data_IF_495062055437
#
_entry.id   IF_495062055437
#
_cell.length_a   1.000
_cell.length_b   1.000
_cell.length_c   1.000
_cell.angle_alpha   90.00
_cell.angle_beta   90.00
_cell.angle_gamma   90.00
#
_symmetry.space_group_name_H-M   'P 1'
#
loop_
_entity.id
_entity.type
_entity.pdbx_description
1 polymer ?
#
# COMPACT_ATOMS: atom_id res chain seq x y z
N UNK A 1 -11.55 -5.09 -5.98
CA UNK A 1 -12.46 -3.84 -5.80
C UNK A 1 -12.37 -2.86 -7.07
N UNK A 2 -13.06 -1.95 -6.86
CA UNK A 2 -13.29 -1.19 -8.39
C UNK A 2 -12.31 -0.22 -7.70
N UNK A 3 -11.44 0.37 -8.50
CA UNK A 3 -10.11 1.20 -8.34
C UNK A 3 -10.28 2.76 -9.46
N UNK A 4 -9.75 3.52 -9.35
CA UNK A 4 -9.92 4.50 -9.74
C UNK A 4 -8.70 5.46 -9.66
N UNK A 5 -8.55 6.36 -10.73
CA UNK A 5 -7.31 7.21 -10.65
C UNK A 5 -7.49 8.70 -9.88
N UNK A 6 -6.90 8.57 -8.60
CA UNK A 6 -6.76 9.70 -8.01
C UNK A 6 -5.28 10.31 -7.70
N UNK A 7 -5.36 11.52 -7.39
CA UNK A 7 -4.18 12.70 -7.13
C UNK A 7 -4.23 12.44 -5.18
N UNK A 8 -3.44 11.75 -4.95
CA UNK A 8 -2.96 11.75 -3.28
C UNK A 8 -1.51 12.46 -3.48
N UNK A 9 -1.17 13.31 -1.73
CA UNK A 9 -0.46 13.45 -1.55
C UNK A 9 0.93 14.36 -2.36
N UNK A 10 0.30 14.96 -3.88
CA UNK A 10 1.12 15.52 -4.80
C UNK A 10 1.35 14.44 -5.80
N UNK A 11 0.96 13.26 -6.07
CA UNK A 11 0.98 12.11 -6.83
C UNK A 11 0.11 11.29 -7.04
N UNK A 12 0.12 10.36 -8.18
CA UNK A 12 -0.81 9.83 -9.31
C UNK A 12 -1.23 8.86 -8.53
N UNK A 13 -1.64 7.79 -8.10
CA UNK A 13 -2.39 6.23 -7.54
C UNK A 13 -3.82 6.06 -8.19
N UNK A 14 -4.05 4.54 -8.10
CA UNK A 14 -4.96 4.17 -7.82
C UNK A 14 -5.44 3.81 -6.65
N UNK A 15 -6.93 4.04 -6.40
CA UNK A 15 -7.50 3.82 -5.23
C UNK A 15 -8.45 3.42 -5.31
N UNK A 16 -9.38 2.78 -4.47
CA UNK A 16 -10.63 2.24 -3.97
C UNK A 16 -11.47 3.29 -4.48
N UNK A 17 -12.53 3.22 -5.22
CA UNK A 17 -13.76 3.93 -5.73
C UNK A 17 -14.38 4.28 -4.42
N UNK A 18 -14.70 3.66 -3.33
CA UNK A 18 -15.69 4.04 -2.23
C UNK A 18 -14.79 3.23 -0.64
N UNK A 19 -15.20 2.82 0.23
CA UNK A 19 -14.77 2.56 1.45
C UNK A 19 -14.48 1.00 1.30
N UNK A 20 -13.62 0.05 1.75
CA UNK A 20 -13.05 -1.15 1.47
C UNK A 20 -12.77 -1.64 2.82
N UNK A 21 -14.07 -1.77 4.28
CA UNK A 21 -13.78 -2.20 5.55
C UNK A 21 -12.51 -3.52 5.35
N UNK A 22 -13.00 -4.90 4.68
CA UNK A 22 -12.22 -6.17 4.69
C UNK A 22 -11.23 -5.82 3.97
N UNK A 23 -10.56 -4.90 3.61
CA UNK A 23 -9.26 -4.59 2.65
C UNK A 23 -8.52 -4.44 4.34
N UNK A 24 -9.41 -2.95 4.46
CA UNK A 24 -8.69 -2.38 5.81
C UNK A 24 -8.35 -3.41 6.97
N UNK A 25 -8.94 -4.16 7.35
CA UNK A 25 -8.89 -5.05 8.34
C UNK A 25 -7.92 -5.78 7.59
N UNK A 26 -7.61 -6.23 6.93
CA UNK A 26 -6.71 -7.44 6.12
C UNK A 26 -5.17 -6.85 6.57
N UNK A 27 -5.06 -5.41 6.17
CA UNK A 27 -3.91 -5.33 5.86
C UNK A 27 -4.02 -4.65 7.57
N UNK A 28 -4.68 -4.73 8.49
CA UNK A 28 -4.36 -4.28 10.05
C UNK A 28 -3.68 -5.69 10.39
N UNK A 29 -4.69 -6.58 9.96
CA UNK A 29 -4.13 -7.99 10.58
C UNK A 29 -2.69 -8.29 9.98
N UNK A 30 -2.52 -8.02 8.63
CA UNK A 30 -1.10 -8.41 8.30
C UNK A 30 -0.15 -7.71 9.36
N UNK A 31 -0.03 -6.15 9.66
CA UNK A 31 0.65 -5.44 10.53
C UNK A 31 1.16 -5.94 11.79
N UNK A 32 -0.08 -6.34 12.26
CA UNK A 32 0.08 -6.87 13.88
C UNK A 32 0.41 -8.36 13.76
N UNK A 33 0.95 -9.04 12.75
CA UNK A 33 1.53 -10.39 12.94
C UNK A 33 2.66 -10.27 12.27
N UNK A 34 3.20 -9.44 11.47
CA UNK A 34 4.11 -9.36 11.43
C UNK A 34 4.73 -8.82 11.98
N UNK A 35 4.43 -7.82 12.93
CA UNK A 35 5.41 -6.59 13.76
C UNK A 35 6.72 -7.34 14.84
N UNK A 36 6.41 -8.53 15.21
CA UNK A 36 7.46 -9.34 15.78
C UNK A 36 8.59 -9.80 15.20
N UNK A 37 8.50 -9.35 13.76
CA UNK A 37 10.16 -10.04 13.26
C UNK A 37 10.42 -8.13 12.68
N UNK A 38 9.91 -7.42 13.24
CA UNK A 38 10.57 -6.14 12.47
C UNK A 38 11.61 -5.62 13.44
N UNK A 39 12.40 -5.00 13.16
CA UNK A 39 13.79 -4.30 13.90
C UNK A 39 12.84 -3.04 14.59
N UNK A 40 13.61 -2.78 16.12
CA UNK A 40 13.17 -1.70 16.82
C UNK A 40 13.05 -0.25 15.63
N UNK A 41 13.05 1.03 15.96
CA UNK A 41 13.79 1.87 14.65
C UNK A 41 14.39 2.85 15.29
N UNK A 42 15.58 3.01 14.73
CA UNK A 42 16.36 3.93 15.58
C UNK A 42 16.23 5.44 14.88
N UNK A 43 16.82 6.21 16.10
CA UNK A 43 16.47 7.85 15.99
C UNK A 43 16.45 7.87 14.58
N UNK A 44 17.85 7.60 13.60
CA UNK A 44 17.45 8.13 12.26
C UNK A 44 16.69 7.70 11.32
N UNK A 45 15.83 6.82 11.49
CA UNK A 45 14.83 6.38 10.89
C UNK A 45 13.28 7.39 11.45
N UNK A 46 13.54 7.43 12.34
CA UNK A 46 12.39 8.16 13.32
C UNK A 46 12.29 9.51 12.63
N UNK A 47 14.05 10.30 12.63
CA UNK A 47 13.71 11.57 12.34
C UNK A 47 13.29 11.33 10.64
N UNK A 48 14.04 10.59 10.05
CA UNK A 48 13.69 10.26 8.53
C UNK A 48 11.87 10.05 7.98
N UNK A 49 11.32 10.13 9.06
CA UNK A 49 9.86 9.90 9.02
C UNK A 49 8.85 11.52 9.27
N UNK A 50 9.84 12.88 9.38
CA UNK A 50 9.33 14.27 9.64
C UNK A 50 8.32 13.91 10.66
N UNK A 51 8.84 13.50 12.34
CA UNK A 51 7.68 13.10 13.44
C UNK A 51 6.77 14.13 13.85
N UNK A 52 7.21 15.77 13.67
CA UNK A 52 6.54 17.19 13.84
C UNK A 52 5.76 17.18 12.76
N UNK A 53 5.75 16.66 11.48
CA UNK A 53 4.82 16.68 10.57
C UNK A 53 3.81 16.19 10.77
N UNK A 54 3.69 14.63 11.84
CA UNK A 54 2.62 13.79 11.56
C UNK A 54 1.20 14.20 12.94
N UNK A 55 0.27 13.65 12.21
CA UNK A 55 -0.81 13.82 12.94
C UNK A 55 0.08 13.49 14.13
N UNK A 56 -1.10 13.23 15.19
CA UNK A 56 -1.26 12.41 16.82
C UNK A 56 -1.45 10.51 16.52
N UNK A 57 -2.16 10.37 16.28
CA UNK A 57 -2.30 9.15 15.28
C UNK A 57 -0.95 8.75 14.54
N UNK A 58 -1.08 9.76 13.44
CA UNK A 58 0.70 8.82 12.74
C UNK A 58 1.64 8.76 13.66
N UNK A 59 1.60 9.66 14.66
CA UNK A 59 2.76 9.76 15.33
C UNK A 59 2.33 8.77 16.40
N UNK A 60 2.02 8.20 17.05
CA UNK A 60 1.76 6.77 18.08
C UNK A 60 1.97 5.67 16.90
N UNK A 61 1.32 5.52 16.14
CA UNK A 61 1.61 4.64 14.62
C UNK A 61 3.22 4.67 14.69
N UNK A 62 3.84 5.39 14.28
CA UNK A 62 5.18 5.69 13.94
C UNK A 62 6.05 4.52 15.11
N UNK A 63 5.50 5.45 16.55
CA UNK A 63 6.06 4.70 17.57
C UNK A 63 6.06 3.71 17.63
N UNK A 64 4.74 2.76 17.40
CA UNK A 64 4.40 1.66 17.97
C UNK A 64 4.44 0.55 17.09
N UNK A 65 4.25 0.71 15.31
CA UNK A 65 4.35 -0.16 14.85
C UNK A 65 5.34 0.41 13.66
N UNK A 66 6.45 1.23 13.84
CA UNK A 66 7.45 1.56 12.76
C UNK A 66 6.88 2.25 11.28
N UNK A 67 5.43 2.55 11.54
CA UNK A 67 5.00 3.49 10.23
C UNK A 67 4.11 4.00 10.68
N UNK A 68 4.03 5.69 10.31
CA UNK A 68 2.98 6.70 10.43
C UNK A 68 1.50 6.37 9.58
N UNK A 69 1.65 5.30 8.70
CA UNK A 69 0.29 5.03 7.72
C UNK A 69 -0.42 3.74 7.87
N UNK A 70 -0.85 3.66 9.09
CA UNK A 70 -1.24 2.14 9.16
C UNK A 70 -2.68 2.33 10.20
N UNK A 71 -3.50 1.01 10.45
CA UNK A 71 -4.72 0.81 11.26
C UNK A 71 -5.73 2.36 10.14
N UNK A 72 -6.17 3.33 11.17
CA UNK A 72 -7.03 4.05 10.91
C UNK A 72 -6.45 5.10 9.67
N UNK A 73 -5.45 5.20 9.62
CA UNK A 73 -4.40 6.39 9.22
C UNK A 73 -4.00 5.76 7.97
N UNK A 74 -4.30 4.49 7.26
CA UNK A 74 -4.03 3.89 6.27
C UNK A 74 -5.04 3.88 5.09
N UNK A 75 -4.33 3.99 4.16
CA UNK A 75 -5.27 4.44 2.76
C UNK A 75 -4.02 3.26 1.46
N UNK A 76 -5.28 2.20 1.28
CA UNK A 76 -4.88 1.21 0.08
C UNK A 76 -4.51 2.42 -1.24
N UNK A 77 -3.77 2.13 -1.71
CA UNK A 77 -3.44 3.03 -2.97
C UNK A 77 -2.35 2.21 -4.06
N UNK A 78 -2.32 2.21 -4.75
CA UNK A 78 -1.36 1.75 -5.90
C UNK A 78 -0.76 2.88 -6.69
N UNK A 79 0.57 3.90 -6.23
CA UNK A 79 1.65 4.48 -6.65
C UNK A 79 1.78 4.47 -8.32
N UNK A 80 1.37 5.49 -8.67
CA UNK A 80 1.30 5.43 -10.71
C UNK A 80 2.77 6.18 -11.10
N UNK A 81 3.05 7.30 -10.39
CA UNK A 81 4.06 8.68 -10.36
C UNK A 81 4.50 8.91 -9.39
N UNK A 82 5.94 10.30 -9.29
CA UNK A 82 6.41 10.96 -8.59
C UNK A 82 4.54 11.82 -8.62
N UNK A 83 5.81 12.79 -7.34
CA UNK A 83 4.71 14.08 -7.49
C UNK A 83 4.84 14.73 -8.37
N UNK A 84 3.47 15.30 -8.81
CA UNK A 84 3.50 16.32 -10.03
C UNK A 84 2.97 17.79 -9.62
N UNK A 85 3.78 18.34 -10.60
CA UNK A 85 3.46 20.18 -10.75
C UNK A 85 1.71 20.34 -11.05
N UNK A 86 0.93 21.68 -11.14
CA UNK A 86 -0.10 21.88 -11.19
C UNK A 86 0.01 21.95 -12.90
N UNK A 87 0.99 22.44 -13.45
CA UNK A 87 0.98 22.43 -14.65
C UNK A 87 1.23 21.15 -15.39
N UNK A 88 2.48 20.04 -14.64
CA UNK A 88 2.45 18.87 -15.50
C UNK A 88 0.71 17.86 -15.17
N UNK A 89 0.52 18.08 -14.04
CA UNK A 89 -0.67 17.08 -13.69
C UNK A 89 -1.89 17.03 -15.02
N UNK A 90 -2.24 17.50 -15.39
CA UNK A 90 -3.29 17.19 -16.63
C UNK A 90 -2.92 16.67 -17.46
N UNK A 91 -1.17 16.66 -18.18
CA UNK A 91 -1.18 15.91 -19.42
C UNK A 91 -0.90 14.44 -18.89
N UNK A 92 0.04 14.33 -17.40
CA UNK A 92 0.13 12.66 -17.17
C UNK A 92 -1.37 12.50 -16.35
N UNK A 93 -2.55 13.03 -16.15
CA UNK A 93 -3.78 12.47 -15.89
C UNK A 93 -4.43 11.56 -17.01
N UNK A 94 -3.90 12.81 -18.62
CA UNK A 94 -4.46 12.32 -19.98
C UNK A 94 -4.10 10.65 -19.62
N UNK A 95 -2.82 10.81 -19.99
CA UNK A 95 -1.92 9.75 -20.22
C UNK A 95 -2.16 8.23 -19.31
N UNK A 96 -2.11 8.53 -17.82
CA UNK A 96 -2.67 7.32 -17.07
C UNK A 96 -3.87 6.72 -17.29
N UNK A 97 -4.63 8.14 -17.27
CA UNK A 97 -6.44 7.71 -17.47
C UNK A 97 -6.61 7.16 -18.98
N UNK A 98 -5.79 7.40 -20.41
CA UNK A 98 -6.04 6.38 -21.39
C UNK A 98 -5.07 4.77 -21.17
N UNK A 99 -4.04 4.75 -20.24
CA UNK A 99 -3.29 3.76 -20.26
C UNK A 99 -4.53 2.45 -19.09
N UNK A 100 -4.82 3.07 -18.21
CA UNK A 100 -5.72 2.41 -17.40
C UNK A 100 -7.22 2.18 -17.89
N UNK A 101 -7.73 2.86 -18.22
CA UNK A 101 -8.87 2.96 -19.27
C UNK A 101 -9.58 1.52 -19.38
N UNK A 102 -9.07 0.53 -20.03
CA UNK A 102 -9.52 -0.85 -20.12
C UNK A 102 -9.35 -1.63 -18.79
N UNK A 103 -8.22 -1.44 -18.01
CA UNK A 103 -8.44 -2.41 -16.75
C UNK A 103 -9.33 -2.27 -15.79
N UNK A 104 -9.51 -0.89 -15.55
CA UNK A 104 -10.09 0.02 -14.79
C UNK A 104 -11.89 -0.37 -14.61
N UNK A 105 -12.07 -1.40 -15.74
CA UNK A 105 -13.63 -1.73 -16.20
C UNK A 105 -14.16 -2.40 -15.49
N UNK A 106 -13.19 -2.85 -14.85
CA UNK A 106 -13.71 -4.41 -14.22
C UNK A 106 -12.80 -4.17 -12.97
N UNK A 107 -13.52 -4.89 -11.49
CA UNK A 107 -13.07 -5.00 -10.43
C UNK A 107 -11.81 -5.19 -10.37
N UNK A 108 -10.53 -4.97 -9.94
CA UNK A 108 -9.36 -5.85 -9.52
C UNK A 108 -9.73 -6.93 -8.56
N UNK A 109 -9.28 -8.07 -7.91
CA UNK A 109 -9.40 -8.51 -7.23
C UNK A 109 -8.16 -8.73 -6.36
N UNK A 110 -8.10 -8.71 -4.76
CA UNK A 110 -6.99 -8.73 -4.07
C UNK A 110 -6.78 -10.56 -3.65
N UNK A 111 -5.94 -11.41 -4.59
CA UNK A 111 -6.07 -12.88 -4.50
C UNK A 111 -5.04 -13.44 -4.03
N UNK A 112 -3.58 -12.33 -3.59
CA UNK A 112 -2.71 -12.90 -3.33
C UNK A 112 -2.02 -11.94 -2.00
N UNK A 113 -1.22 -12.52 -1.06
CA UNK A 113 -0.29 -11.87 -0.27
C UNK A 113 1.17 -12.03 -0.69
N UNK A 114 2.09 -11.62 -1.44
CA UNK A 114 3.67 -11.69 -1.40
C UNK A 114 4.37 -11.14 -0.49
N UNK A 115 5.07 -11.93 0.26
CA UNK A 115 6.23 -11.44 0.92
C UNK A 115 7.67 -10.96 0.09
N UNK A 116 8.06 -9.81 0.29
CA UNK A 116 9.56 -9.35 -0.83
C UNK A 116 10.44 -8.79 0.42
N UNK A 117 11.68 -8.80 -0.59
CA UNK A 117 13.03 -8.64 0.88
C UNK A 117 13.97 -7.78 -0.32
N UNK A 118 14.35 -6.70 0.50
CA UNK A 118 15.75 -6.08 -0.53
C UNK A 118 17.02 -6.90 0.46
N UNK A 119 18.04 -7.58 -0.62
CA UNK A 119 19.36 -8.86 -0.13
C UNK A 119 20.38 -7.73 1.01
N UNK A 120 20.14 -6.40 0.73
CA UNK A 120 21.07 -5.39 1.47
C UNK A 120 20.18 -4.01 1.06
N UNK A 121 20.04 -3.21 2.13
CA UNK A 121 19.15 -1.55 1.74
C UNK A 121 19.69 -0.93 0.59
N UNK A 122 18.26 -0.75 -0.15
CA UNK A 122 18.16 -0.17 -1.86
C UNK A 122 18.28 -1.14 -2.44
N UNK A 123 18.79 -2.64 -2.38
CA UNK A 123 17.99 -3.58 -3.50
C UNK A 123 17.02 -3.31 -3.79
N UNK A 124 16.73 -3.97 -5.57
CA UNK A 124 15.32 -4.21 -6.03
C UNK A 124 14.93 -5.49 -5.00
N UNK A 125 13.21 -5.25 -4.67
CA UNK A 125 12.61 -6.26 -4.10
C UNK A 125 12.55 -7.18 -5.07
N UNK A 126 12.78 -8.73 -4.18
CA UNK A 126 12.74 -9.68 -4.54
C UNK A 126 11.90 -10.64 -3.82
N UNK A 127 11.06 -11.41 -4.29
CA UNK A 127 9.72 -12.28 -4.54
C UNK A 127 10.62 -13.14 -3.78
N UNK A 128 9.69 -13.20 -1.95
CA UNK A 128 10.52 -14.50 -0.93
C UNK A 128 9.75 -15.25 -1.01
N UNK A 129 8.19 -15.57 -0.95
CA UNK A 129 7.33 -16.38 -1.21
C UNK A 129 5.65 -15.02 -1.06
N UNK A 130 5.09 -15.98 -2.14
CA UNK A 130 3.75 -15.76 -2.59
C UNK A 130 2.57 -16.59 -1.81
N UNK A 131 1.35 -16.39 -1.71
CA UNK A 131 0.70 -16.89 -1.10
C UNK A 131 -0.97 -16.61 -1.52
N UNK A 132 -1.44 -17.34 -2.91
CA UNK A 132 -3.10 -17.07 -3.14
C UNK A 132 -3.85 -17.30 -1.44
N UNK A 133 -4.78 -16.24 -1.22
CA UNK A 133 -5.73 -15.49 -1.09
C UNK A 133 -7.53 -16.39 -1.34
N UNK A 134 -7.95 -16.99 -0.73
CA UNK A 134 -8.92 -17.51 -1.05
C UNK A 134 -9.00 -19.11 -1.24
N UNK A 135 -10.03 -19.84 -1.37
CA UNK A 135 -10.24 -20.97 -1.01
C UNK A 135 -9.38 -21.52 -2.33
N UNK A 136 -8.05 -22.42 -1.49
CA UNK A 136 -7.94 -24.16 -2.28
C UNK A 136 -9.03 -24.81 -2.25
N UNK A 137 -9.54 -25.32 -3.61
CA UNK A 137 -10.20 -25.93 -3.78
C UNK A 137 -9.67 -27.68 -2.68
N UNK A 138 -10.92 -27.67 -2.00
CA UNK A 138 -10.39 -29.11 -1.16
C UNK A 138 -10.37 -30.25 -1.97
N UNK A 139 -8.63 -30.95 -1.63
CA UNK A 139 -8.27 -31.74 -2.23
C UNK A 139 -9.17 -32.92 -1.93
N UNK A 140 -10.32 -33.56 -2.89
CA UNK A 140 -11.18 -35.05 -2.43
C UNK A 140 -10.21 -36.13 -3.02
N UNK A 141 -9.50 -36.64 -1.46
CA UNK A 141 -8.71 -37.26 -1.88
C UNK A 141 -10.10 -38.53 -2.11
N UNK A 142 -9.45 -39.12 -3.07
CA UNK A 142 -10.60 -40.57 -3.38
C UNK A 142 -10.06 -41.68 -3.37
#
# INVERSE_FOLDING_TARGET
PRLVVSQIDGFFALVPEGPLPALNRFADDVVRDFDRFRAPLSEAEIERRSPDSLKPAEFRNLCQWGYPYVFETFRFHMTLSGRASSQESPRLRAAIDSLFAGVLQRPVPVDALTLFVETEPGAPFMVLSHHALGRRPVRKIA
#
